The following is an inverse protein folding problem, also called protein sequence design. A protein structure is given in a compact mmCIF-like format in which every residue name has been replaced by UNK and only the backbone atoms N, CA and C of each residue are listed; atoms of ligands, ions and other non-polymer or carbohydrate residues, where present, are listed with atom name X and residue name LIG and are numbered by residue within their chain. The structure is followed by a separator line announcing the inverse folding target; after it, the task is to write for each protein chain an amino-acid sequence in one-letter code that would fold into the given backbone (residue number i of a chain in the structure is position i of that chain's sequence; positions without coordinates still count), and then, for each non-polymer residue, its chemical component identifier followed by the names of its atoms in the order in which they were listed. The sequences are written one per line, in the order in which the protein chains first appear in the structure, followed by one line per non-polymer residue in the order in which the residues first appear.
data_IF_524753834757
#
_entry.id   IF_524753834757
#
_cell.length_a   1.000
_cell.length_b   1.000
_cell.length_c   1.000
_cell.angle_alpha   90.00
_cell.angle_beta   90.00
_cell.angle_gamma   90.00
#
_symmetry.space_group_name_H-M   'P 1'
#
loop_
_entity.id
_entity.type
_entity.pdbx_description
1 polymer ?
#
# COMPACT_ATOMS: atom_id res chain seq x y z
N UNK A 1 -3.58 14.56 -15.92
CA UNK A 1 -3.68 12.45 -16.59
C UNK A 1 -4.69 12.69 -17.35
N UNK A 2 -4.26 12.06 -18.81
CA UNK A 2 -5.39 11.98 -19.86
C UNK A 2 -6.22 10.73 -19.56
N UNK A 3 -7.64 10.72 -20.33
CA UNK A 3 -8.08 9.70 -20.76
C UNK A 3 -7.86 8.82 -21.85
N UNK A 4 -6.61 8.99 -22.36
CA UNK A 4 -5.88 8.05 -23.59
C UNK A 4 -4.82 7.98 -22.82
N UNK A 5 -4.12 6.77 -22.48
CA UNK A 5 -3.18 6.38 -21.99
C UNK A 5 -1.68 6.78 -22.75
N UNK A 6 -1.30 7.08 -24.33
CA UNK A 6 -0.48 7.28 -25.30
C UNK A 6 -0.17 8.44 -24.83
N UNK A 7 -1.12 9.39 -24.62
CA UNK A 7 -0.82 10.68 -24.35
C UNK A 7 -0.21 11.39 -22.53
N UNK A 8 0.06 10.33 -22.07
CA UNK A 8 1.01 10.76 -21.01
C UNK A 8 2.10 9.85 -20.71
N UNK A 9 3.23 10.28 -20.19
CA UNK A 9 4.02 9.22 -19.94
C UNK A 9 4.31 8.30 -18.90
N UNK A 10 3.06 7.79 -18.08
CA UNK A 10 3.18 6.49 -17.23
C UNK A 10 2.33 5.67 -18.38
N UNK A 11 1.36 6.46 -19.19
CA UNK A 11 0.76 4.93 -20.41
C UNK A 11 -0.48 4.10 -19.13
N UNK A 12 -0.90 5.81 -18.12
CA UNK A 12 -2.08 4.91 -17.39
C UNK A 12 -3.09 5.92 -17.65
N UNK A 13 -4.38 5.57 -17.74
CA UNK A 13 -5.89 6.57 -17.49
C UNK A 13 -5.70 7.05 -16.51
N UNK A 14 -6.49 8.27 -16.07
CA UNK A 14 -6.90 9.07 -15.11
C UNK A 14 -7.74 8.20 -14.51
N UNK A 15 -8.29 7.20 -14.86
CA UNK A 15 -9.51 6.34 -13.96
C UNK A 15 -8.52 5.44 -13.08
N UNK A 16 -7.91 4.45 -13.97
CA UNK A 16 -7.07 3.86 -13.13
C UNK A 16 -6.11 4.19 -12.20
N UNK A 17 -5.86 5.66 -12.55
CA UNK A 17 -5.21 6.27 -11.02
C UNK A 17 -5.88 6.55 -9.74
N UNK A 18 -6.93 7.14 -10.73
CA UNK A 18 -8.02 7.68 -9.21
C UNK A 18 -8.81 6.56 -8.51
N UNK A 19 -9.66 5.50 -9.51
CA UNK A 19 -9.62 4.29 -8.33
C UNK A 19 -8.79 3.43 -8.44
N UNK A 20 -8.23 2.95 -8.88
CA UNK A 20 -7.05 2.26 -8.39
C UNK A 20 -5.68 2.34 -7.18
N UNK A 21 -5.13 3.47 -8.01
CA UNK A 21 -4.17 3.72 -6.85
C UNK A 21 -4.77 4.52 -5.78
N UNK A 22 -5.52 5.65 -6.06
CA UNK A 22 -5.92 6.50 -5.13
C UNK A 22 -7.26 5.85 -3.84
N UNK A 23 -8.05 5.40 -4.98
CA UNK A 23 -9.56 5.08 -3.86
C UNK A 23 -9.01 3.71 -3.38
N UNK A 24 -8.61 2.43 -4.34
CA UNK A 24 -8.38 1.72 -3.49
C UNK A 24 -6.68 1.13 -2.85
N UNK A 25 -5.76 1.23 -3.88
CA UNK A 25 -4.70 1.01 -3.02
C UNK A 25 -4.24 1.42 -2.03
N UNK A 26 -4.41 3.39 -1.98
CA UNK A 26 -3.93 4.27 -1.22
C UNK A 26 -4.67 4.19 0.17
N UNK A 27 -6.17 3.83 0.12
CA UNK A 27 -7.19 3.83 1.46
C UNK A 27 -6.51 2.63 2.01
N UNK A 28 -6.57 1.45 1.22
CA UNK A 28 -6.37 -0.21 1.65
C UNK A 28 -5.18 0.10 2.11
N UNK A 29 -3.78 0.75 1.84
CA UNK A 29 -2.70 1.20 2.59
C UNK A 29 -2.99 1.45 3.98
N UNK A 30 -3.86 2.96 4.09
CA UNK A 30 -3.04 3.82 5.08
C UNK A 30 -4.66 3.34 5.83
N UNK A 31 -5.64 3.09 5.40
CA UNK A 31 -6.40 2.25 6.76
C UNK A 31 -6.65 0.96 7.33
N UNK A 32 -5.73 0.08 6.57
CA UNK A 32 -5.51 -1.31 7.19
C UNK A 32 -4.50 -1.31 6.82
N UNK A 33 -3.23 -1.05 6.48
CA UNK A 33 -1.68 -1.23 7.25
C UNK A 33 -1.70 -1.68 8.67
N UNK A 34 -0.93 -2.56 8.89
CA UNK A 34 -0.85 -2.60 10.92
C UNK A 34 -0.11 -1.38 11.52
N UNK A 35 1.12 -1.23 10.51
CA UNK A 35 2.12 -0.28 11.22
C UNK A 35 1.29 1.13 11.20
N UNK A 36 0.85 1.90 10.29
CA UNK A 36 0.63 3.24 10.46
C UNK A 36 -0.72 3.07 11.30
N UNK A 37 -2.19 2.09 11.54
CA UNK A 37 -2.57 2.08 12.07
C UNK A 37 -2.58 2.00 13.90
N UNK A 38 -1.21 1.41 13.49
CA UNK A 38 -0.75 1.19 14.93
C UNK A 38 -0.23 2.47 15.71
N UNK A 39 0.27 3.02 15.35
CA UNK A 39 1.22 4.54 15.17
C UNK A 39 -0.04 5.77 15.80
N UNK A 40 -0.94 5.60 14.47
CA UNK A 40 -1.96 6.37 15.33
C UNK A 40 -2.67 6.03 16.16
N UNK A 41 -3.06 4.98 17.10
CA UNK A 41 -3.87 4.15 17.85
C UNK A 41 -3.04 4.34 19.25
N UNK A 42 -1.97 4.25 19.25
CA UNK A 42 -0.54 4.73 19.89
C UNK A 42 -0.73 6.33 21.00
N UNK A 43 -1.41 7.03 19.94
CA UNK A 43 -1.44 8.59 20.38
C UNK A 43 -1.83 9.08 21.30
N UNK A 44 -1.61 10.09 22.33
CA UNK A 44 -2.00 10.11 23.63
C UNK A 44 -3.47 10.55 23.59
N UNK A 45 -4.23 11.01 22.79
CA UNK A 45 -5.75 10.98 23.12
C UNK A 45 -6.45 11.00 21.67
N UNK A 46 -7.51 11.17 21.47
CA UNK A 46 -8.04 10.95 20.37
C UNK A 46 -7.84 11.96 19.11
N UNK A 47 -7.92 13.32 19.64
CA UNK A 47 -7.48 13.92 18.63
C UNK A 47 -5.84 14.20 18.27
N UNK A 48 -5.07 13.53 18.71
CA UNK A 48 -3.74 13.15 18.39
C UNK A 48 -3.76 12.33 17.29
N UNK A 49 -4.55 11.26 17.92
CA UNK A 49 -4.60 10.13 17.03
C UNK A 49 -5.38 10.03 15.50
N UNK A 50 -6.29 11.35 15.64
CA UNK A 50 -7.13 11.92 14.14
C UNK A 50 -5.74 12.94 13.78
N UNK A 51 -5.06 13.51 14.43
CA UNK A 51 -4.39 14.17 13.73
C UNK A 51 -2.92 14.00 13.12
N UNK A 52 -2.34 12.32 13.49
CA UNK A 52 -1.72 11.99 13.07
C UNK A 52 -1.65 11.57 11.44
N UNK A 53 -2.51 10.66 10.69
CA UNK A 53 -2.33 10.83 9.48
C UNK A 53 -2.59 12.53 9.07
N UNK A 54 -3.13 13.41 9.48
CA UNK A 54 -3.27 14.38 8.59
C UNK A 54 -2.01 15.11 8.56
N UNK A 55 -1.11 15.36 9.72
CA UNK A 55 0.01 16.13 9.68
C UNK A 55 1.00 15.15 8.49
N UNK A 56 0.84 13.66 8.67
CA UNK A 56 1.14 13.25 7.44
C UNK A 56 0.88 13.20 6.49
N UNK A 57 0.18 13.17 6.50
CA UNK A 57 -0.58 13.96 4.54
C UNK A 57 0.32 15.18 4.23
N UNK A 58 0.92 16.21 4.58
CA UNK A 58 1.69 17.22 4.37
C UNK A 58 2.79 16.92 4.03
N UNK A 59 3.31 16.10 4.91
CA UNK A 59 4.78 15.86 4.68
C UNK A 59 5.11 14.35 3.11
N UNK A 60 3.72 13.76 3.22
CA UNK A 60 3.37 12.83 2.15
C UNK A 60 3.19 13.80 0.72
N UNK A 61 2.75 14.45 0.45
CA UNK A 61 2.43 15.59 -0.59
C UNK A 61 4.15 15.85 -0.34
N UNK A 62 4.87 16.40 0.11
CA UNK A 62 6.22 17.17 -0.28
C UNK A 62 7.03 15.72 -1.05
N UNK A 63 6.81 15.08 -0.57
CA UNK A 63 8.13 13.72 -0.53
C UNK A 63 8.29 12.99 -2.61
N UNK A 64 6.97 13.35 -3.15
CA UNK A 64 7.51 13.44 -4.66
C UNK A 64 8.45 14.22 -4.95
N UNK A 65 8.71 15.31 -4.20
CA UNK A 65 9.77 16.52 -4.64
C UNK A 65 11.07 15.96 -4.01
N UNK A 66 11.48 15.20 -3.18
CA UNK A 66 12.33 14.72 -3.15
C UNK A 66 12.90 13.41 -3.66
N UNK A 67 11.69 12.50 -4.21
CA UNK A 67 12.24 10.88 -4.35
C UNK A 67 12.07 10.87 -5.81
N UNK A 68 10.51 12.07 -6.55
CA UNK A 68 10.43 11.58 -8.06
C UNK A 68 11.33 12.41 -8.89
N UNK A 69 11.71 14.12 -8.55
CA UNK A 69 12.24 14.59 -9.14
C UNK A 69 13.78 13.75 -8.96
N UNK A 70 14.38 13.28 -8.37
CA UNK A 70 15.82 12.79 -8.28
C UNK A 70 15.64 11.41 -9.10
N UNK A 71 14.88 10.87 -9.85
CA UNK A 71 14.53 9.89 -10.94
C UNK A 71 14.57 10.10 -11.91
N UNK A 72 13.70 11.39 -12.16
CA UNK A 72 13.39 12.27 -13.91
C UNK A 72 14.73 12.90 -13.62
N UNK A 73 15.64 13.43 -13.03
CA UNK A 73 16.98 13.96 -12.74
C UNK A 73 17.78 12.68 -13.58
N UNK A 74 17.61 11.99 -12.94
CA UNK A 74 18.48 10.21 -13.39
C UNK A 74 18.24 9.68 -14.69
N UNK A 75 17.10 9.75 -14.89
CA UNK A 75 16.43 9.66 -16.51
C UNK A 75 16.67 10.59 -17.28
N UNK A 76 17.08 11.84 -17.34
CA UNK A 76 17.16 12.90 -17.97
C UNK A 76 18.77 12.64 -18.08
N UNK A 77 19.47 12.78 -17.00
CA UNK A 77 20.96 12.42 -17.51
C UNK A 77 21.60 11.27 -18.33
N UNK A 78 20.75 10.39 -17.95
CA UNK A 78 21.12 8.79 -18.72
C UNK A 78 20.81 8.58 -20.10
N UNK A 79 19.95 9.77 -20.60
CA UNK A 79 19.80 9.73 -21.93
C UNK A 79 20.71 10.76 -22.12
N UNK A 80 21.28 11.77 -21.72
CA UNK A 80 22.05 13.08 -22.78
C UNK A 80 23.28 12.10 -22.74
N UNK A 81 23.87 11.64 -23.91
CA UNK A 81 25.27 11.40 -24.77
C UNK A 81 26.35 11.89 -23.58
N UNK A 82 26.63 13.24 -23.27
CA UNK A 82 27.03 14.45 -22.91
C UNK A 82 27.31 14.27 -21.35
N UNK A 83 26.65 13.49 -20.33
CA UNK A 83 26.42 13.41 -19.01
C UNK A 83 27.67 12.10 -18.75
N UNK A 84 28.00 11.73 -19.26
CA UNK A 84 29.02 10.48 -19.03
C UNK A 84 27.67 9.52 -17.94
N UNK A 85 26.65 9.70 -17.47
CA UNK A 85 25.63 9.13 -16.75
C UNK A 85 25.57 8.14 -17.49
N UNK A 86 24.94 6.78 -16.29
CA UNK A 86 24.51 5.49 -16.97
C UNK A 86 23.67 4.99 -15.76
N UNK A 87 22.34 4.93 -16.09
CA UNK A 87 21.80 3.61 -15.14
C UNK A 87 22.32 2.26 -15.42
N UNK A 88 22.20 1.38 -14.29
CA UNK A 88 22.70 0.35 -13.99
C UNK A 88 21.57 -0.32 -15.35
N UNK A 89 22.40 -2.14 -16.16
CA UNK A 89 21.48 -2.45 -17.36
C UNK A 89 21.86 -3.51 -16.05
N UNK A 90 20.65 -4.48 -16.67
CA UNK A 90 20.85 -6.14 -16.77
C UNK A 90 19.55 -6.98 -17.48
N UNK A 91 20.62 -7.49 -18.66
CA UNK A 91 20.74 -8.29 -19.69
C UNK A 91 19.99 -7.42 -20.64
N UNK A 92 20.35 -6.26 -20.73
CA UNK A 92 20.72 -5.00 -21.95
C UNK A 92 18.84 -4.20 -21.56
N UNK A 93 18.66 -4.41 -20.20
CA UNK A 93 17.78 -3.63 -19.52
C UNK A 93 17.71 -2.36 -18.11
N UNK A 94 17.73 -1.26 -18.89
CA UNK A 94 17.41 0.04 -17.60
C UNK A 94 16.74 -0.41 -16.23
N UNK A 95 17.61 -0.79 -15.73
CA UNK A 95 17.00 -1.10 -13.60
C UNK A 95 16.87 0.39 -13.68
N UNK A 96 15.41 0.62 -13.40
CA UNK A 96 15.13 2.26 -13.28
C UNK A 96 15.22 2.50 -11.67
N UNK A 97 15.12 1.32 -10.90
CA UNK A 97 15.49 1.04 -9.17
C UNK A 97 17.28 1.77 -8.81
N UNK A 98 17.61 1.54 -9.43
CA UNK A 98 19.75 2.09 -9.51
C UNK A 98 19.50 3.67 -9.36
N UNK A 99 18.77 4.19 -9.54
CA UNK A 99 18.86 5.94 -10.16
C UNK A 99 19.38 6.49 -8.78
N UNK A 100 18.52 6.27 -7.89
CA UNK A 100 19.17 6.75 -6.32
C UNK A 100 20.32 6.59 -5.92
N UNK A 101 20.90 5.20 -6.02
CA UNK A 101 22.43 4.94 -5.62
C UNK A 101 23.54 5.07 -7.11
N UNK A 102 22.81 5.46 -8.16
CA UNK A 102 24.06 6.07 -8.83
C UNK A 102 24.09 7.41 -8.68
N UNK A 103 22.97 8.06 -8.64
CA UNK A 103 23.05 9.82 -8.28
C UNK A 103 23.85 9.74 -6.85
N UNK A 104 23.81 9.08 -6.20
CA UNK A 104 24.75 9.21 -4.64
C UNK A 104 25.88 9.23 -5.22
N UNK A 105 26.33 8.01 -6.13
CA UNK A 105 27.94 7.66 -6.66
C UNK A 105 28.43 8.80 -7.34
N UNK A 106 27.51 9.71 -8.21
CA UNK A 106 27.65 10.45 -8.83
C UNK A 106 28.23 11.89 -8.75
N UNK A 107 27.36 12.61 -7.68
CA UNK A 107 27.38 14.01 -7.04
C UNK A 107 28.00 13.68 -5.07
N UNK A 108 28.07 12.88 -4.32
CA UNK A 108 28.41 12.82 -3.30
C UNK A 108 30.23 12.34 -3.27
N UNK A 109 30.84 13.59 -2.63
CA UNK A 109 32.24 13.91 -2.81
C UNK A 109 32.55 12.35 -1.54
N UNK A 110 33.64 12.23 -2.00
CA UNK A 110 34.65 11.24 -1.11
C UNK A 110 34.36 11.49 0.25
N UNK A 111 33.81 10.12 1.35
CA UNK A 111 33.61 10.23 2.65
C UNK A 111 31.48 10.65 2.90
N UNK A 112 30.98 11.58 1.85
CA UNK A 112 29.75 12.30 1.89
C UNK A 112 29.48 10.50 1.66
N UNK A 113 29.54 9.86 0.60
CA UNK A 113 29.26 8.72 -0.45
C UNK A 113 28.91 7.43 1.36
N UNK A 114 29.68 7.37 1.94
CA UNK A 114 30.14 6.59 2.79
C UNK A 114 28.97 6.82 4.05
N UNK A 115 28.36 8.39 4.28
CA UNK A 115 27.09 8.39 4.83
C UNK A 115 25.41 8.30 4.34
N UNK A 116 25.79 8.79 2.93
CA UNK A 116 24.51 8.46 2.15
C UNK A 116 24.30 7.06 2.10
N UNK A 117 25.32 6.33 2.03
CA UNK A 117 24.68 4.67 1.58
C UNK A 117 24.36 4.50 2.96
N UNK A 118 25.12 4.75 4.07
CA UNK A 118 24.54 4.45 5.85
C UNK A 118 23.25 4.48 5.85
N UNK A 119 22.83 5.76 5.10
CA UNK A 119 21.82 6.48 5.67
C UNK A 119 20.63 5.59 4.83
N UNK A 120 20.63 5.22 3.77
CA UNK A 120 20.07 4.42 2.87
C UNK A 120 19.95 2.99 3.17
N UNK A 121 20.78 2.65 3.99
CA UNK A 121 21.29 1.04 4.66
C UNK A 121 20.00 1.04 6.13
N UNK A 122 20.17 2.33 6.73
CA UNK A 122 19.62 2.41 7.99
C UNK A 122 18.04 2.72 7.99
N UNK A 123 17.52 3.43 6.92
CA UNK A 123 16.20 3.94 6.35
C UNK A 123 15.75 2.18 6.17
N UNK A 124 15.98 1.34 5.53
CA UNK A 124 15.78 -0.23 5.00
C UNK A 124 15.87 -0.87 6.33
N UNK A 125 16.47 -0.82 7.20
CA UNK A 125 16.54 -1.64 8.57
C UNK A 125 15.48 -0.96 9.53
N UNK A 126 15.02 -0.01 9.81
CA UNK A 126 13.81 0.60 10.10
C UNK A 126 12.60 0.42 9.92
N UNK A 127 12.73 0.46 8.21
CA UNK A 127 11.65 -0.35 7.97
C UNK A 127 11.28 -1.98 8.14
N UNK A 128 11.92 -2.95 7.67
CA UNK A 128 11.88 -4.45 8.19
C UNK A 128 12.17 -4.51 9.58
N UNK A 129 12.27 -3.96 9.96
CA UNK A 129 12.64 -4.07 11.76
C UNK A 129 10.65 -3.59 12.12
N UNK A 130 10.43 -2.82 11.36
CA UNK A 130 8.71 -2.39 11.56
C UNK A 130 7.91 -3.92 11.18
N UNK A 131 8.26 -4.29 9.50
CA UNK A 131 7.41 -5.06 9.46
C UNK A 131 7.87 -6.55 9.57
N UNK A 132 9.38 -6.95 10.71
CA UNK A 132 9.25 -8.39 11.04
C UNK A 132 8.22 -8.39 12.39
N UNK A 133 8.18 -6.95 13.02
CA UNK A 133 7.59 -7.04 14.13
C UNK A 133 6.35 -7.55 13.83
N UNK A 134 5.24 -6.54 13.41
CA UNK A 134 4.11 -7.20 12.64
C UNK A 134 3.44 -8.33 12.40
N UNK A 135 4.62 -8.64 11.28
CA UNK A 135 4.24 -10.29 11.00
C UNK A 135 4.77 -11.66 12.22
N UNK A 136 5.47 -11.06 13.10
CA UNK A 136 5.65 -11.65 14.40
C UNK A 136 4.58 -12.11 15.08
N UNK A 137 3.97 -10.47 15.34
CA UNK A 137 3.07 -10.27 16.15
C UNK A 137 1.27 -11.36 15.48
N UNK A 138 1.24 -11.33 14.09
CA UNK A 138 0.14 -12.00 13.63
C UNK A 138 0.51 -13.23 13.38
N UNK A 139 1.75 -13.57 13.63
CA UNK A 139 2.10 -15.00 13.35
C UNK A 139 1.92 -15.83 14.95
N UNK A 140 2.14 -14.92 16.20
CA UNK A 140 2.51 -15.76 17.54
C UNK A 140 1.08 -15.23 17.66
N UNK A 141 0.33 -14.53 18.01
CA UNK A 141 -0.80 -13.78 18.65
C UNK A 141 -1.98 -14.26 18.03
N UNK A 142 -2.38 -14.02 16.60
CA UNK A 142 -3.37 -14.15 16.04
C UNK A 142 -3.36 -15.48 14.67
N UNK A 143 -2.52 -16.08 14.87
CA UNK A 143 -2.22 -17.18 14.47
C UNK A 143 -2.06 -18.72 15.36
N UNK A 144 -0.93 -18.48 15.69
CA UNK A 144 -0.21 -19.51 16.61
C UNK A 144 -0.74 -19.67 18.00
N UNK A 145 -1.56 -19.10 18.42
CA UNK A 145 -2.00 -18.79 20.13
C UNK A 145 -3.67 -18.66 19.87
N UNK A 146 -3.87 -18.43 18.75
CA UNK A 146 -5.64 -18.68 18.48
C UNK A 146 -5.77 -19.84 18.02
N UNK A 147 -5.26 -20.08 17.77
CA UNK A 147 -5.70 -22.04 16.79
C UNK A 147 -4.68 -22.91 17.04
N UNK A 148 -3.44 -22.56 16.70
CA UNK A 148 -2.75 -23.92 17.48
C UNK A 148 -2.14 -24.25 18.53
N UNK A 149 -1.56 -23.42 19.07
CA UNK A 149 -1.49 -23.93 20.75
C UNK A 149 -2.01 -22.95 21.96
N UNK A 150 -3.20 -22.77 22.09
CA UNK A 150 -3.48 -21.55 23.03
C UNK A 150 -2.92 -21.36 24.09
N UNK A 151 -2.47 -22.49 24.95
CA UNK A 151 -2.36 -22.43 26.28
C UNK A 151 -0.53 -22.84 26.80
N UNK A 152 -0.02 -22.04 25.84
CA UNK A 152 1.46 -22.00 26.02
C UNK A 152 2.19 -21.03 27.06
N UNK A 153 3.10 -21.03 27.82
CA UNK A 153 3.57 -20.40 28.31
C UNK A 153 4.43 -19.22 27.69
N UNK A 154 4.43 -17.70 28.51
CA UNK A 154 4.87 -16.72 27.63
C UNK A 154 6.18 -16.97 26.95
N UNK A 155 7.04 -17.70 27.87
CA UNK A 155 8.47 -18.37 27.69
C UNK A 155 8.17 -18.89 26.26
N UNK A 156 7.32 -19.28 25.67
CA UNK A 156 7.12 -19.83 24.60
C UNK A 156 6.48 -19.39 23.26
N UNK A 157 5.99 -18.45 23.77
CA UNK A 157 5.48 -17.72 22.76
C UNK A 157 6.72 -16.39 22.59
N UNK A 158 7.75 -16.08 23.25
CA UNK A 158 8.85 -15.06 22.81
C UNK A 158 9.35 -16.17 22.05
N UNK A 159 9.50 -17.19 22.24
CA UNK A 159 10.67 -18.50 21.19
C UNK A 159 9.89 -18.46 19.84
N UNK A 160 8.69 -19.24 19.71
CA UNK A 160 8.40 -19.01 18.59
C UNK A 160 8.34 -17.44 17.50
N UNK A 161 7.87 -16.26 18.55
CA UNK A 161 7.80 -15.06 18.14
C UNK A 161 9.47 -14.81 17.20
N UNK A 162 10.86 -15.28 18.02
CA UNK A 162 12.12 -15.50 17.25
C UNK A 162 12.42 -16.31 15.72
N UNK A 163 11.91 -17.15 15.90
CA UNK A 163 11.12 -18.20 14.66
C UNK A 163 10.71 -17.88 14.10
N UNK A 164 9.16 -17.23 14.01
CA UNK A 164 8.65 -16.26 12.55
C UNK A 164 9.69 -15.22 12.62
N UNK A 165 10.24 -14.51 13.28
CA UNK A 165 12.27 -13.30 12.77
C UNK A 165 12.37 -14.31 11.23
N UNK A 166 13.10 -14.93 11.84
CA UNK A 166 13.72 -15.88 11.28
C UNK A 166 13.74 -16.43 10.24
N UNK A 167 12.12 -17.19 10.22
CA UNK A 167 11.71 -17.74 9.47
C UNK A 167 11.27 -16.32 8.32
N UNK A 168 10.35 -15.45 8.49
CA UNK A 168 10.31 -14.12 7.48
C UNK A 168 10.64 -13.80 7.29
N UNK A 169 12.19 -13.75 7.79
CA UNK A 169 13.60 -13.23 7.30
C UNK A 169 13.98 -13.70 5.72
N UNK A 170 14.12 -15.40 5.67
CA UNK A 170 14.19 -16.07 4.84
C UNK A 170 13.63 -16.07 3.81
N UNK A 171 12.24 -15.92 4.00
CA UNK A 171 11.06 -15.78 3.16
C UNK A 171 11.01 -14.28 2.03
N UNK A 172 11.63 -13.71 2.86
CA UNK A 172 12.32 -12.27 2.35
C UNK A 172 13.14 -12.18 1.24
N UNK A 173 14.05 -12.79 1.46
CA UNK A 173 15.33 -13.20 0.55
C UNK A 173 15.11 -13.99 -0.73
N UNK A 174 14.02 -15.05 -0.30
CA UNK A 174 13.40 -15.85 -1.40
C UNK A 174 12.91 -14.86 -2.17
N UNK A 175 11.53 -13.83 -1.51
CA UNK A 175 10.84 -13.25 -2.37
C UNK A 175 11.66 -12.07 -3.18
N UNK A 176 12.65 -11.93 -2.58
CA UNK A 176 13.66 -10.82 -2.98
C UNK A 176 14.11 -11.10 -4.61
N UNK A 177 14.45 -12.30 -4.85
CA UNK A 177 14.96 -12.44 -6.04
C UNK A 177 14.14 -12.95 -7.17
N UNK A 178 12.22 -13.40 -6.66
CA UNK A 178 11.36 -13.04 -7.84
C UNK A 178 10.63 -11.37 -7.79
N UNK A 179 10.83 -10.75 -6.73
CA UNK A 179 11.13 -9.25 -7.76
C UNK A 179 12.15 -8.78 -8.70
N UNK A 180 12.66 -9.32 -8.73
CA UNK A 180 14.01 -9.26 -9.96
C UNK A 180 13.33 -9.07 -11.39
N UNK A 181 12.51 -9.85 -11.43
CA UNK A 181 11.54 -10.13 -12.68
C UNK A 181 10.88 -9.40 -13.35
N UNK A 182 10.73 -8.25 -12.03
CA UNK A 182 10.10 -7.34 -12.36
C UNK A 182 10.12 -5.86 -12.92
N UNK A 183 9.97 -5.02 -13.63
CA UNK A 183 10.48 -4.22 -14.35
C UNK A 183 10.97 -2.90 -13.33
N UNK A 184 10.10 -3.22 -12.05
CA UNK A 184 10.74 -2.42 -11.08
C UNK A 184 10.30 -2.22 -9.89
N UNK A 185 11.07 -2.21 -8.48
CA UNK A 185 10.21 -2.58 -7.38
C UNK A 185 8.59 -1.93 -7.35
N UNK A 186 8.85 -1.02 -7.41
CA UNK A 186 7.28 0.00 -7.45
C UNK A 186 5.94 -1.20 -8.03
N UNK A 187 6.63 -1.81 -9.53
CA UNK A 187 6.01 -2.39 -10.00
C UNK A 187 5.88 -3.93 -9.24
N UNK A 188 6.48 -4.27 -8.52
CA UNK A 188 6.27 -5.72 -7.79
C UNK A 188 5.27 -5.25 -6.90
N UNK A 189 5.64 -4.30 -5.82
CA UNK A 189 4.71 -3.75 -4.68
C UNK A 189 3.26 -3.74 -5.26
N UNK A 190 2.98 -2.75 -6.32
CA UNK A 190 1.40 -2.54 -6.50
C UNK A 190 1.16 -3.85 -6.94
N UNK A 191 1.81 -5.10 -7.75
CA UNK A 191 1.71 -6.22 -8.27
C UNK A 191 0.66 -6.80 -6.68
N UNK A 192 1.49 -6.84 -5.43
CA UNK A 192 1.11 -7.49 -4.21
C UNK A 192 0.07 -6.89 -3.52
N UNK A 193 0.05 -5.64 -3.58
CA UNK A 193 -1.01 -4.90 -2.91
C UNK A 193 -2.81 -4.76 -3.84
N UNK A 194 -2.08 -5.30 -5.00
CA UNK A 194 -3.47 -5.78 -6.07
C UNK A 194 -3.83 -6.95 -5.68
N UNK A 195 -3.34 -7.69 -4.97
CA UNK A 195 -3.47 -9.11 -4.55
C UNK A 195 -4.16 -9.27 -3.22
N UNK A 196 -3.67 -8.44 -2.44
CA UNK A 196 -4.05 -8.79 -1.04
C UNK A 196 -4.91 -7.91 -0.47
N UNK A 197 -4.22 -6.27 -0.43
CA UNK A 197 -4.31 -5.03 0.25
C UNK A 197 -5.95 -4.31 -0.53
N UNK A 198 -6.29 -4.77 -1.95
CA UNK A 198 -7.70 -4.29 -3.00
C UNK A 198 -8.73 -5.02 -2.14
N UNK A 199 -8.47 -6.48 -2.32
CA UNK A 199 -9.50 -7.34 -1.43
C UNK A 199 -9.73 -6.94 -0.07
N UNK A 200 -9.17 -7.26 1.02
CA UNK A 200 -8.55 -6.34 2.00
C UNK A 200 -10.10 -5.08 2.57
N UNK A 201 -9.49 -4.02 2.01
CA UNK A 201 -9.92 -2.68 1.85
C UNK A 201 -11.49 -2.82 1.80
N UNK A 202 -11.90 -3.81 0.45
CA UNK A 202 -13.67 -3.89 0.22
C UNK A 202 -14.29 -4.26 1.70
N UNK A 203 -13.21 -5.33 2.12
CA UNK A 203 -14.07 -5.85 3.19
C UNK A 203 -13.95 -5.63 4.46
N UNK A 204 -12.53 -4.64 4.65
CA UNK A 204 -12.79 -3.87 5.58
C UNK A 204 -13.95 -1.94 5.86
N UNK A 205 -14.00 -1.89 4.61
CA UNK A 205 -14.72 -1.00 4.10
C UNK A 205 -16.50 -1.41 4.54
N UNK A 206 -16.64 -2.47 4.10
CA UNK A 206 -18.06 -3.18 4.54
C UNK A 206 -18.71 -3.41 5.86
N UNK A 207 -17.33 -4.42 6.37
CA UNK A 207 -17.57 -4.31 7.83
C UNK A 207 -17.77 -3.40 9.05
N UNK A 208 -16.77 -1.99 8.29
CA UNK A 208 -17.01 -0.71 9.39
C UNK A 208 -18.26 0.25 9.18
N UNK A 209 -18.75 0.03 8.04
CA UNK A 209 -20.06 0.83 7.64
C UNK A 209 -21.09 0.08 7.32
N UNK A 210 -21.04 -1.21 7.42
CA UNK A 210 -22.59 -1.80 7.11
C UNK A 210 -22.53 -3.26 7.94
N UNK A 211 -23.98 -2.87 8.75
CA UNK A 211 -24.16 -3.69 9.89
C UNK A 211 -24.64 -5.17 10.02
N UNK A 212 -25.38 -4.99 8.57
CA UNK A 212 -25.59 -6.57 8.01
C UNK A 212 -24.85 -7.50 7.03
N UNK A 213 -23.84 -7.17 7.17
CA UNK A 213 -22.65 -7.55 6.43
C UNK A 213 -22.08 -8.78 7.46
N UNK A 214 -21.78 -10.14 7.52
CA UNK A 214 -21.72 -11.52 7.37
C UNK A 214 -20.28 -12.05 7.78
N UNK A 215 -19.94 -12.74 8.49
CA UNK A 215 -18.22 -13.18 8.72
C UNK A 215 -18.18 -14.06 7.39
N UNK A 216 -19.43 -14.77 7.00
CA UNK A 216 -18.83 -15.34 5.93
C UNK A 216 -18.92 -14.61 4.59
N UNK A 217 -19.92 -14.13 4.84
CA UNK A 217 -19.60 -12.77 3.14
C UNK A 217 -18.24 -12.17 3.44
N UNK A 218 -17.94 -11.65 4.13
CA UNK A 218 -16.32 -11.16 4.14
C UNK A 218 -15.30 -12.02 4.02
N UNK A 219 -15.05 -13.45 4.29
CA UNK A 219 -14.12 -14.43 4.31
C UNK A 219 -14.35 -14.94 2.66
N UNK A 220 -15.79 -15.27 1.96
CA UNK A 220 -15.33 -15.57 0.84
C UNK A 220 -15.59 -14.69 -0.27
N UNK A 221 -16.09 -13.38 -0.10
CA UNK A 221 -15.38 -11.95 -0.73
C UNK A 221 -14.23 -11.90 -0.99
N UNK A 222 -13.33 -12.23 0.35
CA UNK A 222 -12.34 -11.79 0.50
C UNK A 222 -10.99 -13.17 -0.26
N UNK A 223 -11.66 -14.11 -0.60
CA UNK A 223 -11.34 -15.13 -1.02
C UNK A 223 -11.34 -15.35 -2.52
N UNK A 224 -12.46 -14.79 -3.14
CA UNK A 224 -12.63 -14.35 -4.76
C UNK A 224 -12.26 -13.09 -5.03
N UNK A 225 -11.92 -12.20 -3.94
CA UNK A 225 -11.05 -11.07 -4.54
C UNK A 225 -9.17 -11.20 -4.74
N UNK A 226 -8.88 -11.79 -3.83
CA UNK A 226 -7.80 -12.37 -3.65
C UNK A 226 -7.55 -13.50 -5.19
N UNK A 227 -8.23 -14.20 -5.39
CA UNK A 227 -8.30 -15.38 -6.30
C UNK A 227 -8.38 -14.67 -7.49
N UNK A 228 -9.18 -13.70 -7.85
CA UNK A 228 -9.50 -12.73 -8.99
C UNK A 228 -8.23 -12.30 -8.99
N UNK A 229 -7.80 -11.82 -8.60
CA UNK A 229 -6.48 -10.83 -8.83
C UNK A 229 -5.50 -11.45 -9.25
N UNK A 230 -5.08 -12.54 -8.03
CA UNK A 230 -4.35 -13.28 -8.57
C UNK A 230 -4.24 -14.02 -9.99
N UNK A 231 -5.42 -14.55 -10.11
CA UNK A 231 -5.53 -15.22 -11.92
C UNK A 231 -5.71 -14.46 -12.73
N UNK A 232 -6.28 -12.77 -12.26
CA UNK A 232 -5.83 -11.91 -13.55
C UNK A 232 -4.36 -11.91 -13.71
N UNK A 233 -3.43 -11.50 -12.77
CA UNK A 233 -2.08 -11.80 -12.77
C UNK A 233 -1.42 -12.79 -13.63
N UNK A 234 -1.99 -14.04 -13.65
CA UNK A 234 -1.06 -15.32 -14.58
C UNK A 234 -1.50 -15.06 -15.56
N UNK A 235 -2.70 -14.52 -15.95
CA UNK A 235 -3.26 -14.47 -17.10
C UNK A 235 -2.85 -13.60 -17.87
N UNK A 236 -2.45 -12.44 -17.45
CA UNK A 236 -1.57 -11.65 -18.01
C UNK A 236 -0.14 -11.75 -18.10
N UNK A 237 0.49 -12.06 -17.12
CA UNK A 237 1.96 -12.92 -17.31
C UNK A 237 2.04 -13.93 -18.24
N UNK A 238 0.80 -14.68 -17.90
CA UNK A 238 1.51 -15.96 -19.54
C UNK A 238 0.63 -15.26 -20.91
N UNK A 239 0.27 -14.44 -21.20
CA UNK A 239 -0.19 -14.00 -22.48
C UNK A 239 -1.69 -14.83 -22.85
N UNK A 240 -2.25 -15.18 -21.78
CA UNK A 240 -3.69 -16.03 -22.15
C UNK A 240 -4.52 -14.53 -22.08
N UNK A 241 -4.60 -13.94 -21.30
CA UNK A 241 -4.73 -12.80 -21.90
C UNK A 241 -4.19 -11.46 -22.34
N UNK A 242 -5.27 -10.28 -23.15
CA UNK A 242 -3.92 -9.41 -23.26
C UNK A 242 -4.22 -8.34 -22.10
N UNK A 243 -3.30 -7.97 -21.70
CA UNK A 243 -3.42 -6.91 -20.85
C UNK A 243 -4.60 -5.78 -21.15
N UNK A 244 -4.78 -5.17 -22.64
CA UNK A 244 -5.88 -4.51 -22.86
C UNK A 244 -7.11 -4.68 -22.03
N UNK A 245 -7.31 -6.13 -21.69
CA UNK A 245 -8.48 -6.79 -21.22
C UNK A 245 -8.72 -6.58 -19.96
N UNK A 246 -8.28 -5.55 -19.10
CA UNK A 246 -7.80 -5.76 -17.72
C UNK A 246 -7.88 -3.75 -17.55
N UNK A 247 -7.03 -3.62 -18.87
CA UNK A 247 -6.68 -1.72 -18.67
C UNK A 247 -7.70 -1.12 -19.71
N UNK A 248 -8.44 -1.31 -20.00
CA UNK A 248 -9.69 -0.71 -21.48
C UNK A 248 -8.67 -0.21 -22.14
N UNK A 249 -7.30 -0.24 -22.49
CA UNK A 249 -6.72 0.39 -23.42
C UNK A 249 -5.53 -0.20 -23.56
N UNK A 250 -4.87 -0.36 -25.12
CA UNK A 250 -4.41 -1.10 -25.81
C UNK A 250 -2.93 -1.01 -25.44
N UNK A 251 -2.47 0.73 -25.03
CA UNK A 251 -1.04 1.28 -24.79
C UNK A 251 -1.22 1.50 -23.42
N UNK A 252 -1.41 0.58 -22.82
CA UNK A 252 -1.61 0.49 -20.68
C UNK A 252 -0.23 0.01 -21.02
N UNK A 253 0.75 0.62 -19.77
CA UNK A 253 1.75 -0.21 -19.27
C UNK A 253 1.44 -0.99 -17.80
N UNK A 254 2.53 -1.99 -17.87
CA UNK A 254 2.29 -3.03 -16.25
C UNK A 254 1.61 -2.52 -15.01
N UNK A 255 2.63 -1.18 -14.77
CA UNK A 255 1.55 -0.73 -13.68
C UNK A 255 -0.25 0.20 -13.92
N UNK A 256 0.21 0.22 -15.21
CA UNK A 256 -1.67 0.53 -15.33
C UNK A 256 -2.38 -0.90 -15.20
N UNK A 257 -1.96 -2.10 -15.47
CA UNK A 257 -2.71 -3.19 -15.28
C UNK A 257 -2.55 -3.87 -14.16
N UNK A 258 -1.47 -3.34 -12.95
CA UNK A 258 -1.66 -3.50 -11.78
C UNK A 258 -3.23 -2.38 -10.60
N UNK A 259 -3.22 -1.41 -11.37
CA UNK A 259 -4.26 -0.33 -10.72
C UNK A 259 -5.46 -1.10 -11.20
N UNK A 260 -5.88 -1.27 -12.68
CA UNK A 260 -7.22 -1.84 -12.65
C UNK A 260 -7.17 -3.17 -11.91
N UNK A 261 -6.18 -3.90 -12.21
CA UNK A 261 -6.56 -5.44 -11.03
C UNK A 261 -7.01 -4.95 -10.07
N UNK A 262 -6.26 -4.12 -9.26
CA UNK A 262 -6.67 -3.69 -7.98
C UNK A 262 -8.43 -2.93 -7.71
N UNK A 263 -8.50 -2.18 -8.83
CA UNK A 263 -9.59 -1.90 -8.88
C UNK A 263 -10.65 -3.11 -8.93
N UNK A 264 -11.07 -3.96 -10.15
CA UNK A 264 -11.81 -5.34 -10.52
C UNK A 264 -11.81 -5.86 -9.36
N UNK A 265 -10.80 -6.53 -8.46
CA UNK A 265 -10.46 -7.33 -7.41
C UNK A 265 -11.12 -6.76 -5.86
N UNK A 266 -11.09 -5.09 -5.98
CA UNK A 266 -11.82 -4.64 -5.44
C UNK A 266 -13.49 -4.70 -4.93
N UNK A 267 -13.82 -4.56 -6.32
CA UNK A 267 -14.91 -4.74 -6.77
C UNK A 267 -15.76 -6.29 -6.45
N UNK A 268 -14.88 -7.11 -7.19
CA UNK A 268 -15.26 -8.62 -6.82
C UNK A 268 -15.46 -8.69 -5.56
N UNK A 269 -14.42 -8.63 -4.91
CA UNK A 269 -14.57 -8.68 -3.04
C UNK A 269 -15.96 -8.09 -2.50
N UNK A 270 -16.45 -6.60 -3.09
CA UNK A 270 -17.21 -5.82 -2.26
C UNK A 270 -18.71 -6.45 -2.93
N UNK A 271 -19.10 -6.73 -4.32
CA UNK A 271 -19.86 -7.54 -4.44
C UNK A 271 -20.22 -8.75 -4.15
N UNK A 272 -19.38 -9.78 -4.01
CA UNK A 272 -19.46 -11.30 -3.45
C UNK A 272 -19.59 -11.03 -2.09
N UNK A 273 -19.12 -10.35 -1.12
CA UNK A 273 -19.48 -10.28 -0.06
C UNK A 273 -20.65 -9.39 0.74
N UNK A 274 -21.20 -8.19 -0.42
CA UNK A 274 -22.26 -8.20 -0.38
C UNK A 274 -23.64 -9.35 -0.70
N UNK A 275 -23.73 -10.32 -1.42
CA UNK A 275 -24.06 -11.31 -2.18
C UNK A 275 -24.18 -12.07 -1.23
N UNK A 276 -22.86 -13.04 -0.82
CA UNK A 276 -23.04 -13.66 0.03
C UNK A 276 -23.82 -13.81 1.41
N UNK A 277 -23.80 -12.20 1.95
CA UNK A 277 -24.22 -12.07 2.85
C UNK A 277 -25.71 -11.55 3.04
N UNK A 278 -26.29 -11.37 2.01
CA UNK A 278 -28.21 -11.60 1.98
C UNK A 278 -28.63 -13.32 1.92
N UNK A 279 -27.51 -14.25 1.68
CA UNK A 279 -27.99 -15.36 2.10
C UNK A 279 -27.02 -16.41 3.50
N UNK A 280 -26.87 -15.01 4.49
CA UNK A 280 -26.08 -15.84 5.61
C UNK A 280 -26.19 -15.26 6.53
N UNK A 281 -25.88 -15.80 7.82
CA UNK A 281 -26.73 -15.58 8.97
C UNK A 281 -25.69 -14.14 9.38
N UNK A 282 -26.51 -12.70 9.69
CA UNK A 282 -25.68 -11.57 10.09
C UNK A 282 -25.98 -12.20 11.39
N UNK A 283 -24.47 -11.61 12.29
CA UNK A 283 -24.29 -11.25 13.89
C UNK A 283 -25.55 -10.25 14.64
N UNK A 284 -25.30 -11.03 16.04
CA UNK A 284 -26.75 -9.87 16.58
C UNK A 284 -26.18 -8.36 16.86
N UNK A 285 -26.97 -7.23 16.93
CA UNK A 285 -26.46 -6.08 16.55
C UNK A 285 -25.54 -5.76 18.33
N UNK A 286 -25.91 -6.57 19.42
CA UNK A 286 -24.96 -5.85 20.35
C UNK A 286 -23.74 -6.69 20.30
N UNK A 287 -23.17 -7.59 19.52
CA UNK A 287 -21.76 -7.94 19.05
C UNK A 287 -20.69 -6.74 17.91
N UNK A 288 -21.91 -6.02 17.81
CA UNK A 288 -21.70 -5.26 16.78
C UNK A 288 -21.43 -3.32 17.22
N UNK A 289 -21.44 -3.31 18.75
CA UNK A 289 -21.72 -1.84 19.35
C UNK A 289 -19.51 -1.94 19.29
N UNK A 290 -19.17 -0.47 19.16
CA UNK A 290 -17.69 -0.47 18.79
C UNK A 290 -17.14 -0.71 17.78
N UNK A 291 -17.07 -1.46 17.32
CA UNK A 291 -16.67 -2.04 15.99
C UNK A 291 -17.52 -1.38 14.60
N UNK A 292 -18.89 -1.45 14.43
CA UNK A 292 -19.57 -0.72 13.10
C UNK A 292 -19.95 0.67 13.27
N UNK A 293 -19.13 1.47 12.72
CA UNK A 293 -19.45 3.32 12.91
C UNK A 293 -21.32 3.68 13.52
N UNK A 294 -21.96 2.85 12.74
CA UNK A 294 -23.59 3.22 13.06
C UNK A 294 -23.74 3.00 14.38
N UNK A 295 -23.17 1.72 15.27
CA UNK A 295 -23.54 1.23 16.73
C UNK A 295 -22.75 2.10 17.27
N UNK A 296 -22.06 2.47 17.32
CA UNK A 296 -20.52 3.44 18.30
C UNK A 296 -20.73 4.41 18.39
N UNK A 297 -20.85 5.22 19.40
CA UNK A 297 -20.56 6.60 19.67
C UNK A 297 -19.22 7.04 19.63
N UNK A 298 -18.98 8.09 18.95
CA UNK A 298 -17.92 8.55 18.79
C UNK A 298 -17.68 10.04 19.26
N UNK A 299 -17.18 10.01 20.49
CA UNK A 299 -16.84 11.39 21.44
C UNK A 299 -16.21 12.31 20.52
N UNK A 300 -16.86 13.17 20.30
CA UNK A 300 -16.51 14.97 19.76
C UNK A 300 -15.24 15.39 20.31
N UNK A 301 -14.35 15.83 20.09
CA UNK A 301 -13.25 16.63 21.15
C UNK A 301 -13.90 18.03 21.26
N UNK A 302 -14.60 18.12 22.07
CA UNK A 302 -14.64 19.71 22.82
C UNK A 302 -13.98 20.42 23.25
N UNK A 303 -13.99 21.60 23.36
CA UNK A 303 -12.86 22.33 24.38
C UNK A 303 -11.98 22.74 23.34
N UNK A 304 -12.13 23.10 21.87
CA UNK A 304 -11.13 23.06 21.32
C UNK A 304 -10.95 24.08 20.20
N UNK A 305 -10.36 25.22 20.49
CA UNK A 305 -10.50 26.38 19.09
C UNK A 305 -10.31 26.27 17.82
N UNK A 306 -11.53 26.78 17.29
CA UNK A 306 -11.53 26.42 15.38
C UNK A 306 -10.08 25.90 14.74
N UNK A 307 -9.54 26.73 14.58
CA UNK A 307 -8.62 26.49 13.92
C UNK A 307 -7.85 25.21 14.17
N UNK A 308 -7.84 24.42 15.49
CA UNK A 308 -6.91 23.58 15.64
C UNK A 308 -8.39 21.88 15.81
N UNK A 309 -9.34 22.60 15.32
CA UNK A 309 -10.21 21.07 14.94
C UNK A 309 -9.66 20.18 13.69
N UNK A 310 -9.38 18.94 13.71
CA UNK A 310 -8.91 18.23 12.74
C UNK A 310 -9.48 18.13 11.73
N UNK A 311 -11.23 18.61 11.63
CA UNK A 311 -11.45 18.67 10.25
C UNK A 311 -11.03 20.07 9.20
N UNK A 312 -10.82 20.91 10.47
CA UNK A 312 -10.34 22.02 9.56
C UNK A 312 -8.82 22.26 8.79
N UNK A 313 -7.59 21.36 10.15
CA UNK A 313 -6.84 21.16 9.24
C UNK A 313 -6.58 20.25 7.98
N UNK A 314 -7.54 18.93 8.16
CA UNK A 314 -7.63 18.34 6.73
C UNK A 314 -8.31 18.98 5.93
N UNK A 315 -8.99 19.96 5.76
CA UNK A 315 -9.35 20.98 4.97
C UNK A 315 -8.31 21.76 4.64
N UNK A 316 -7.21 22.12 5.02
CA UNK A 316 -6.36 23.18 4.25
C UNK A 316 -5.82 21.90 3.74
N UNK A 317 -5.39 20.49 4.70
CA UNK A 317 -4.57 19.61 3.31
C UNK A 317 -5.42 19.36 2.11
N UNK A 318 -6.30 19.34 2.15
CA UNK A 318 -7.23 19.20 1.08
C UNK A 318 -7.17 20.49 -0.05
N UNK A 319 -7.05 21.64 0.16
CA UNK A 319 -7.08 22.43 -0.43
C UNK A 319 -5.49 22.46 -1.05
N UNK A 320 -4.40 22.72 -0.09
CA UNK A 320 -3.01 22.47 -0.78
C UNK A 320 -2.92 21.59 -1.67
N UNK A 321 -3.32 20.03 -1.89
CA UNK A 321 -3.81 19.27 -2.77
C UNK A 321 -4.17 19.68 -4.05
N UNK A 322 -5.25 20.22 -3.78
CA UNK A 322 -5.73 20.84 -5.11
C UNK A 322 -5.12 21.73 -5.72
N UNK A 323 -4.61 22.35 -5.45
CA UNK A 323 -3.89 24.05 -5.96
C UNK A 323 -2.29 23.08 -6.16
N UNK A 324 -1.99 22.02 -5.73
CA UNK A 324 -0.50 21.31 -6.34
C UNK A 324 -1.23 20.93 -7.25
N UNK A 325 -2.18 20.04 -7.59
CA UNK A 325 -2.64 19.06 -8.92
C UNK A 325 -3.15 20.30 -10.20
N UNK A 326 -3.42 21.57 -9.74
CA UNK A 326 -3.80 22.45 -10.63
C UNK A 326 -2.62 23.14 -11.53
N UNK A 327 -1.74 23.27 -10.43
CA UNK A 327 -0.19 24.19 -10.77
C UNK A 327 0.53 22.78 -11.74
N UNK A 328 -0.05 21.75 -11.73
CA UNK A 328 1.27 20.42 -12.00
C UNK A 328 -0.02 19.68 -13.25
N UNK A 329 -0.81 19.93 -13.46
CA UNK A 329 -1.40 19.18 -14.21
C UNK A 329 -1.65 19.52 -15.58
#
# INVERSE_FOLDING_TARGET
TSANPALNGMHVTWMGIVLGLGFVLSFGYWTTDFLVVQRAISAKNLRASQMTPIIASFFKMALPFIVVIGGLIAWVLARDPHSAFKLLTDNGQVRYDSALPMLLARYYPQGLIGIGITALLAGFMAGQAGNISAFNTVWTYDIYRSVIKKNASDKHYVYMGRVATIAGIFISIVTAYWAKSFPSIMDYMQAIFSWVNAPLFATMLLGMFVVWITPNGAFWGLIAGMSSSFTLFLLVKFNIISKTFITLSDNASPMAANFWRAWWAWLICFVVTIVVSFFTKARPKEELKGLVKSMTFIKKVEGIPYYKKPEVVALISVIILIILNIIFW
#
